data_IF_074200984306
#
_entry.id   IF_074200984306
#
_cell.length_a   1.000
_cell.length_b   1.000
_cell.length_c   1.000
_cell.angle_alpha   90.00
_cell.angle_beta   90.00
_cell.angle_gamma   90.00
#
_symmetry.space_group_name_H-M   'P 1'
#
loop_
_entity.id
_entity.type
_entity.pdbx_description
1 polymer ?
#
# COMPACT_ATOMS: atom_id res chain seq x y z
N UNK A 1 8.61 23.88 -11.43
CA UNK A 1 9.11 22.62 -10.60
C UNK A 1 8.07 21.54 -11.81
N UNK A 2 8.68 20.58 -11.72
CA UNK A 2 7.76 19.25 -12.51
C UNK A 2 7.04 18.75 -12.10
N UNK A 3 6.60 19.41 -10.66
CA UNK A 3 5.54 18.42 -9.47
C UNK A 3 4.09 19.47 -9.45
N UNK A 4 4.43 20.25 -9.96
CA UNK A 4 3.05 21.70 -10.37
C UNK A 4 2.44 21.36 -11.77
N UNK A 5 1.23 20.26 -11.53
CA UNK A 5 0.30 20.19 -12.84
C UNK A 5 -0.68 21.01 -12.48
N UNK A 6 -1.19 22.24 -13.02
CA UNK A 6 -2.39 22.67 -13.19
C UNK A 6 -3.66 22.04 -12.75
N UNK A 7 -4.33 22.53 -11.85
CA UNK A 7 -5.47 22.01 -11.08
C UNK A 7 -6.44 22.89 -12.09
N UNK A 8 -7.09 21.37 -12.80
CA UNK A 8 -8.08 21.57 -13.88
C UNK A 8 -9.73 21.24 -13.25
N UNK A 9 -10.43 22.69 -12.77
CA UNK A 9 -11.63 22.59 -12.47
C UNK A 9 -12.49 21.72 -13.08
N UNK A 10 -13.09 20.59 -12.81
CA UNK A 10 -13.86 19.68 -12.69
C UNK A 10 -15.51 20.11 -12.58
N UNK A 11 -16.53 20.48 -12.98
CA UNK A 11 -17.67 20.16 -12.53
C UNK A 11 -18.09 21.26 -10.99
N UNK A 12 -16.79 22.54 -11.47
CA UNK A 12 -17.00 23.55 -10.08
C UNK A 12 -15.98 22.85 -8.79
N UNK A 13 -15.67 21.46 -8.78
CA UNK A 13 -14.63 21.42 -7.79
C UNK A 13 -13.69 21.43 -8.14
N UNK A 14 -12.55 22.26 -7.25
CA UNK A 14 -11.44 22.89 -7.18
C UNK A 14 -10.12 21.74 -7.67
N UNK A 15 -10.75 20.55 -6.87
CA UNK A 15 -9.69 19.01 -7.20
C UNK A 15 -10.23 17.89 -6.76
N UNK A 16 -10.07 17.24 -7.70
CA UNK A 16 -10.61 15.60 -7.48
C UNK A 16 -9.54 14.65 -7.44
N UNK A 17 -9.40 14.25 -5.95
CA UNK A 17 -8.47 13.30 -5.97
C UNK A 17 -8.68 11.95 -7.48
N UNK A 18 -7.12 11.81 -7.32
CA UNK A 18 -7.04 10.71 -8.62
C UNK A 18 -7.26 10.95 -9.65
N UNK A 19 -8.52 12.11 -9.64
CA UNK A 19 -8.87 12.82 -11.30
C UNK A 19 -8.08 14.22 -11.80
N UNK A 20 -6.94 13.96 -11.43
CA UNK A 20 -6.17 14.77 -12.07
C UNK A 20 -4.85 14.37 -13.10
N UNK A 21 -4.14 15.51 -13.95
CA UNK A 21 -3.41 14.29 -15.11
C UNK A 21 -2.25 14.02 -14.18
N UNK A 22 -1.67 14.60 -12.81
CA UNK A 22 -0.77 14.43 -12.45
C UNK A 22 -1.05 12.53 -11.85
N UNK A 23 -2.49 12.84 -10.92
CA UNK A 23 -2.90 10.88 -10.40
C UNK A 23 -2.92 10.13 -11.39
N UNK A 24 -3.38 10.49 -12.90
CA UNK A 24 -3.67 9.98 -14.07
C UNK A 24 -2.23 9.18 -14.41
N UNK A 25 -1.34 10.28 -14.37
CA UNK A 25 0.16 9.77 -15.09
C UNK A 25 0.83 8.38 -14.12
N UNK A 26 0.72 9.02 -12.69
CA UNK A 26 0.91 7.92 -11.70
C UNK A 26 0.16 6.65 -11.96
N UNK A 27 -1.01 6.67 -11.74
CA UNK A 27 -1.87 5.54 -12.11
C UNK A 27 -1.43 5.03 -13.52
N UNK A 28 -0.97 5.42 -14.14
CA UNK A 28 -0.66 4.53 -15.65
C UNK A 28 0.91 4.24 -15.16
N UNK A 29 1.87 4.79 -14.97
CA UNK A 29 3.02 3.96 -14.52
C UNK A 29 3.06 2.82 -13.60
N UNK A 30 2.25 3.23 -12.40
CA UNK A 30 1.89 2.12 -11.20
C UNK A 30 1.40 0.72 -12.17
N UNK A 31 0.82 0.93 -12.82
CA UNK A 31 -0.27 -0.27 -13.93
C UNK A 31 0.66 -0.91 -14.89
N UNK A 32 1.77 -0.01 -15.05
CA UNK A 32 2.32 -0.59 -16.52
C UNK A 32 3.44 -1.65 -15.33
N UNK A 33 4.03 -1.20 -14.28
CA UNK A 33 5.02 -1.67 -13.30
C UNK A 33 4.07 -3.17 -12.95
N UNK A 34 2.93 -2.81 -12.39
CA UNK A 34 2.03 -4.87 -12.02
C UNK A 34 2.45 -5.23 -13.10
N UNK A 35 1.54 -4.54 -14.56
CA UNK A 35 1.58 -5.08 -15.86
C UNK A 35 3.21 -5.97 -16.01
N UNK A 36 4.30 -5.57 -15.73
CA UNK A 36 5.51 -6.05 -16.19
C UNK A 36 5.48 -7.02 -15.16
N UNK A 37 5.41 -6.58 -14.19
CA UNK A 37 5.83 -8.02 -12.85
C UNK A 37 4.77 -9.46 -13.48
N UNK A 38 3.57 -9.13 -13.24
CA UNK A 38 2.76 -9.85 -13.09
C UNK A 38 3.68 -10.93 -15.10
N UNK A 39 3.61 -10.18 -16.12
CA UNK A 39 3.76 -10.38 -17.56
C UNK A 39 5.40 -11.42 -17.43
N UNK A 40 6.39 -11.27 -16.19
CA UNK A 40 7.57 -11.41 -16.02
C UNK A 40 7.10 -12.94 -15.15
N UNK A 41 6.21 -13.07 -14.28
CA UNK A 41 6.10 -13.80 -13.38
C UNK A 41 5.43 -14.99 -14.21
N UNK A 42 4.82 -15.01 -14.90
CA UNK A 42 3.87 -15.41 -16.18
C UNK A 42 5.31 -16.82 -17.30
N UNK A 43 5.75 -15.65 -17.37
CA UNK A 43 7.11 -16.41 -18.49
C UNK A 43 7.38 -16.63 -17.79
N UNK A 44 8.05 -16.88 -16.44
CA UNK A 44 9.25 -17.48 -15.26
C UNK A 44 8.31 -19.28 -15.20
N UNK A 45 6.43 -19.12 -15.34
CA UNK A 45 6.42 -20.09 -14.78
C UNK A 45 6.51 -20.93 -15.99
N UNK A 46 5.67 -20.38 -17.16
CA UNK A 46 5.80 -21.13 -18.31
C UNK A 46 7.17 -22.25 -18.38
N UNK A 47 7.82 -21.23 -18.61
CA UNK A 47 9.61 -21.76 -18.65
C UNK A 47 9.83 -22.93 -17.27
N UNK A 48 9.68 -22.81 -16.45
CA UNK A 48 10.11 -24.07 -15.41
C UNK A 48 9.00 -24.67 -15.26
N UNK A 49 8.28 -25.39 -16.15
CA UNK A 49 6.93 -26.40 -16.10
C UNK A 49 7.67 -27.16 -17.47
N UNK A 50 8.46 -26.44 -18.20
CA UNK A 50 8.85 -27.48 -19.67
C UNK A 50 10.83 -27.78 -19.17
N UNK A 51 11.33 -27.41 -18.11
CA UNK A 51 12.46 -27.35 -17.69
C UNK A 51 12.99 -28.74 -16.69
N UNK A 52 12.55 -29.56 -16.59
CA UNK A 52 12.88 -30.44 -15.79
C UNK A 52 14.72 -30.22 -16.07
N UNK A 53 14.93 -29.95 -14.18
CA UNK A 53 17.12 -30.47 -13.56
C UNK A 53 18.00 -29.71 -14.85
N UNK A 54 17.63 -28.75 -14.83
CA UNK A 54 18.92 -27.55 -15.74
C UNK A 54 19.49 -26.28 -14.66
N UNK A 55 19.96 -26.83 -13.70
CA UNK A 55 20.38 -25.64 -12.50
C UNK A 55 19.14 -24.35 -12.32
N UNK A 56 19.51 -25.11 -10.88
CA UNK A 56 18.57 -23.65 -9.98
C UNK A 56 19.00 -21.98 -10.49
N UNK A 57 18.57 -21.39 -11.50
CA UNK A 57 19.04 -20.05 -11.50
C UNK A 57 17.94 -19.36 -10.40
N UNK A 58 18.31 -18.69 -9.42
CA UNK A 58 17.14 -17.53 -8.87
C UNK A 58 16.07 -17.02 -9.13
N UNK A 59 14.99 -17.51 -8.67
CA UNK A 59 13.77 -16.79 -9.38
C UNK A 59 13.72 -15.66 -9.39
N UNK A 60 13.23 -15.05 -10.69
CA UNK A 60 13.45 -13.79 -11.13
C UNK A 60 13.60 -12.79 -10.39
N UNK A 61 14.58 -12.11 -9.98
CA UNK A 61 14.06 -10.73 -8.63
C UNK A 61 13.20 -10.01 -9.73
N UNK A 62 13.44 -9.00 -10.69
CA UNK A 62 13.23 -8.39 -11.40
C UNK A 62 11.78 -8.04 -11.30
N UNK A 63 10.73 -9.65 -11.52
CA UNK A 63 9.28 -9.42 -11.10
C UNK A 63 9.10 -8.96 -9.86
N UNK A 64 9.41 -9.16 -8.63
CA UNK A 64 9.76 -8.53 -7.37
C UNK A 64 9.95 -7.14 -6.99
N UNK A 65 10.69 -6.58 -7.68
CA UNK A 65 11.30 -5.55 -7.82
C UNK A 65 10.51 -4.36 -8.23
N UNK A 66 9.70 -5.11 -9.96
CA UNK A 66 8.76 -3.98 -10.68
C UNK A 66 7.35 -4.30 -9.64
N UNK A 67 6.92 -4.94 -8.59
CA UNK A 67 5.98 -4.88 -7.77
C UNK A 67 6.16 -4.14 -6.93
N UNK A 68 7.45 -4.31 -6.34
CA UNK A 68 7.94 -3.23 -4.97
C UNK A 68 7.48 -1.90 -5.31
N UNK A 69 8.45 -1.57 -6.63
CA UNK A 69 8.25 -0.10 -7.10
C UNK A 69 7.29 0.11 -7.49
N UNK A 70 6.66 -0.23 -7.98
CA UNK A 70 4.69 -0.30 -7.95
C UNK A 70 4.32 0.07 -6.90
N UNK A 71 4.46 -0.43 -5.88
CA UNK A 71 3.80 -0.11 -4.36
C UNK A 71 4.49 0.88 -4.16
N UNK A 72 5.40 1.06 -4.13
CA UNK A 72 5.95 2.66 -3.55
C UNK A 72 5.39 3.75 -4.39
N UNK A 73 5.35 3.91 -5.68
CA UNK A 73 4.39 4.53 -6.92
C UNK A 73 2.95 5.09 -6.04
N UNK A 74 2.37 3.53 -5.67
CA UNK A 74 1.16 4.18 -4.97
C UNK A 74 0.73 4.57 -3.93
N UNK A 75 1.83 4.22 -2.53
CA UNK A 75 2.31 5.01 -1.60
C UNK A 75 2.76 6.58 -2.17
N UNK A 76 3.65 6.75 -2.70
CA UNK A 76 3.37 7.87 -2.82
C UNK A 76 2.40 8.99 -3.67
N UNK A 77 1.90 7.99 -4.61
CA UNK A 77 0.63 8.87 -5.23
C UNK A 77 -0.42 9.10 -3.92
N UNK A 78 -0.72 8.19 -2.93
CA UNK A 78 -1.67 8.64 -1.82
C UNK A 78 -1.20 9.60 -0.81
N UNK A 79 0.21 9.69 -1.26
CA UNK A 79 0.68 11.04 -0.21
C UNK A 79 0.57 12.06 -0.91
N UNK A 80 0.62 12.31 -2.27
CA UNK A 80 0.99 13.56 -3.13
C UNK A 80 -0.92 13.76 -3.00
N UNK A 81 -1.74 12.85 -3.32
CA UNK A 81 -2.79 12.94 -3.42
C UNK A 81 -4.09 13.78 -2.14
N UNK A 82 -3.16 13.02 -0.90
CA UNK A 82 -3.67 13.83 0.37
C UNK A 82 -3.49 15.27 1.06
N UNK A 83 -1.89 15.38 0.07
CA UNK A 83 -1.62 16.79 0.45
C UNK A 83 -2.30 17.40 -0.58
N UNK A 84 -2.21 17.74 -1.72
CA UNK A 84 -3.47 18.40 -2.97
C UNK A 84 -4.74 18.49 -1.88
N UNK A 85 -5.58 17.69 -1.78
CA UNK A 85 -7.03 17.55 -1.43
C UNK A 85 -6.60 18.54 -0.05
N UNK A 86 -6.03 18.09 1.26
CA UNK A 86 -5.82 19.01 2.06
C UNK A 86 -5.85 20.86 1.53
N UNK A 87 -4.75 20.96 0.76
CA UNK A 87 -4.48 21.99 0.11
C UNK A 87 -5.47 22.59 -0.40
N UNK A 88 -6.45 21.84 -1.22
CA UNK A 88 -7.37 22.53 -2.10
C UNK A 88 -8.77 22.87 -1.25
N UNK A 89 -8.75 22.12 -0.28
CA UNK A 89 -10.18 22.30 0.73
C UNK A 89 -9.95 23.09 2.28
N UNK A 90 -8.50 23.19 2.07
CA UNK A 90 -8.44 23.84 3.43
C UNK A 90 -9.06 23.06 5.00
N UNK A 91 -8.92 21.85 4.97
CA UNK A 91 -9.76 20.59 6.02
C UNK A 91 -8.91 21.14 7.06
N UNK A 92 -10.10 21.74 8.24
CA UNK A 92 -8.97 22.19 9.74
C UNK A 92 -9.86 20.60 10.71
N UNK A 93 -10.20 19.83 10.56
CA UNK A 93 -11.20 18.95 11.34
C UNK A 93 -10.23 17.39 11.93
N UNK A 94 -8.88 17.67 11.11
CA UNK A 94 -7.79 16.42 11.03
C UNK A 94 -6.79 17.42 10.89
N UNK A 95 -5.86 17.37 11.21
CA UNK A 95 -4.06 16.98 10.78
C UNK A 95 -3.81 16.69 9.60
N UNK A 96 -3.00 17.49 8.39
CA UNK A 96 -2.58 16.55 7.90
C UNK A 96 -1.80 15.07 7.37
N UNK A 97 -0.73 15.26 8.71
CA UNK A 97 0.39 14.75 9.20
C UNK A 97 -0.46 13.17 9.61
N UNK A 98 -1.82 13.71 10.41
CA UNK A 98 -2.47 12.30 11.04
C UNK A 98 -2.99 11.86 9.71
N UNK A 99 -3.49 12.25 8.65
CA UNK A 99 -4.79 11.93 7.33
C UNK A 99 -3.06 10.81 6.92
N UNK A 100 -2.07 11.72 6.39
CA UNK A 100 -1.26 10.70 5.68
C UNK A 100 -0.64 9.12 6.28
N UNK A 101 -0.56 9.50 7.22
CA UNK A 101 -0.34 7.80 8.61
C UNK A 101 -1.47 7.55 8.61
N UNK A 102 -2.57 7.83 8.76
CA UNK A 102 -4.03 6.15 8.87
C UNK A 102 -3.95 6.09 7.18
N UNK A 103 -3.39 7.15 6.27
CA UNK A 103 -3.86 6.05 4.79
C UNK A 103 -2.90 4.95 4.46
N UNK A 104 -1.80 5.71 4.78
CA UNK A 104 -0.38 4.49 5.23
C UNK A 104 -0.25 3.20 6.05
N UNK A 105 -1.21 3.20 6.99
CA UNK A 105 -1.84 2.21 7.47
C UNK A 105 -2.33 1.50 7.05
N UNK A 106 -3.62 2.30 6.21
CA UNK A 106 -4.67 0.97 5.91
C UNK A 106 -4.02 0.49 4.60
N UNK A 107 -3.13 1.06 3.77
CA UNK A 107 -2.60 0.73 2.48
C UNK A 107 -1.25 -0.37 2.94
N UNK A 108 -0.71 -0.30 3.84
CA UNK A 108 0.49 -1.28 4.43
C UNK A 108 -0.51 -2.57 5.06
N UNK A 109 -1.72 -2.41 5.12
CA UNK A 109 -2.39 -3.74 5.60
C UNK A 109 -2.91 -4.34 3.89
N UNK A 110 -3.49 -3.50 3.33
CA UNK A 110 -3.87 -4.37 2.35
C UNK A 110 -2.90 -4.67 1.63
N UNK A 111 -1.29 -4.12 1.91
CA UNK A 111 -0.40 -4.87 0.98
C UNK A 111 -0.42 -6.35 1.54
N UNK A 112 -0.23 -6.30 3.44
CA UNK A 112 0.12 -7.27 3.92
C UNK A 112 -0.52 -8.55 4.01
N UNK A 113 -2.52 -8.12 3.54
CA UNK A 113 -3.44 -9.02 3.81
C UNK A 113 -3.16 -9.55 2.00
N UNK A 114 -2.83 -8.70 1.21
CA UNK A 114 -2.65 -9.38 -0.40
C UNK A 114 -1.51 -10.22 -0.59
N UNK A 115 -0.08 -9.79 0.67
CA UNK A 115 0.80 -10.91 0.59
C UNK A 115 0.74 -12.19 1.32
N UNK A 116 -0.89 -12.33 1.84
CA UNK A 116 -1.06 -13.02 3.13
C UNK A 116 -1.32 -13.91 1.90
N UNK A 117 -2.62 -13.48 1.39
CA UNK A 117 -3.82 -13.96 0.15
C UNK A 117 -2.94 -15.03 -1.14
N UNK A 118 -1.51 -14.03 -1.37
CA UNK A 118 -0.92 -14.85 -2.58
C UNK A 118 0.31 -15.53 -1.93
N UNK A 119 0.27 -15.85 -0.56
CA UNK A 119 1.08 -16.19 -0.16
C UNK A 119 2.44 -16.07 -0.13
N UNK A 120 3.14 -14.71 -0.85
CA UNK A 120 4.08 -13.97 -0.81
C UNK A 120 4.74 -13.23 0.21
N UNK A 121 5.79 -14.03 0.91
CA UNK A 121 6.59 -13.85 2.40
C UNK A 121 7.51 -12.44 2.23
N UNK A 122 7.45 -11.91 1.16
CA UNK A 122 7.93 -10.46 0.46
C UNK A 122 6.90 -9.26 0.99
N UNK A 123 5.65 -9.71 0.50
CA UNK A 123 4.59 -8.92 0.79
C UNK A 123 4.14 -8.34 2.17
N UNK A 124 4.11 -9.66 2.26
CA UNK A 124 4.29 -9.93 3.88
C UNK A 124 5.02 -8.86 5.11
N UNK A 125 6.02 -9.18 4.45
CA UNK A 125 7.55 -7.77 5.31
C UNK A 125 7.19 -6.95 5.31
N UNK A 126 7.03 -6.30 3.56
CA UNK A 126 7.30 -5.30 3.55
C UNK A 126 6.04 -4.44 3.86
N UNK A 127 4.35 -4.87 3.98
CA UNK A 127 3.31 -4.86 4.55
C UNK A 127 4.07 -4.41 6.03
N UNK A 128 4.38 -5.61 6.78
CA UNK A 128 4.81 -4.92 7.97
C UNK A 128 5.78 -4.15 8.98
N UNK A 129 6.65 -3.96 7.79
CA UNK A 129 8.21 -3.24 7.89
C UNK A 129 7.17 -1.38 7.65
N UNK A 130 6.09 -1.46 6.68
CA UNK A 130 5.84 0.24 6.23
C UNK A 130 4.61 0.14 7.30
N UNK A 131 3.92 -0.90 7.96
CA UNK A 131 2.77 -0.59 9.22
C UNK A 131 3.55 -0.37 10.20
N UNK A 132 4.64 -1.15 10.74
CA UNK A 132 4.94 -0.55 11.80
C UNK A 132 6.03 0.54 11.85
N UNK A 133 6.59 0.82 10.90
CA UNK A 133 7.39 2.41 10.99
C UNK A 133 6.27 3.59 10.96
N UNK A 134 5.36 3.26 10.27
CA UNK A 134 4.37 4.47 10.49
C UNK A 134 3.39 4.17 11.75
N UNK A 135 3.26 3.36 12.19
CA UNK A 135 2.62 3.62 13.44
C UNK A 135 3.72 4.19 14.79
N UNK A 136 4.98 3.76 14.44
CA UNK A 136 6.40 4.60 15.41
C UNK A 136 6.28 5.87 14.94
N UNK A 137 6.16 6.67 13.55
CA UNK A 137 6.29 7.64 12.96
C UNK A 137 4.82 8.78 13.96
N UNK A 138 3.37 7.96 13.86
CA UNK A 138 2.26 8.26 14.35
C UNK A 138 2.63 8.24 15.81
N UNK A 139 2.86 7.62 16.62
CA UNK A 139 3.14 7.84 18.37
C UNK A 139 4.34 9.07 18.38
N UNK A 140 5.39 8.92 17.86
CA UNK A 140 6.27 10.18 18.09
C UNK A 140 6.60 11.51 17.75
N UNK A 141 5.58 11.66 16.35
CA UNK A 141 5.37 12.92 16.03
C UNK A 141 3.97 12.91 15.61
N UNK A 142 3.07 12.60 14.91
CA UNK A 142 1.82 12.97 14.52
C UNK A 142 1.30 12.94 15.93
N UNK A 143 1.43 12.11 17.02
CA UNK A 143 0.46 12.14 18.77
C UNK A 143 1.64 12.93 19.45
N UNK A 144 2.61 13.52 19.38
CA UNK A 144 3.70 13.85 20.25
C UNK A 144 2.85 15.61 21.59
N UNK A 145 2.12 16.20 20.20
CA UNK A 145 1.53 17.24 21.26
C UNK A 145 0.28 17.15 21.71
N UNK A 146 -0.74 15.82 21.51
CA UNK A 146 -1.94 15.22 21.49
C UNK A 146 -2.20 15.04 22.96
N UNK A 147 -3.75 15.32 23.34
CA UNK A 147 -3.80 14.85 24.63
C UNK A 147 -4.29 13.29 24.70
N UNK A 148 -3.36 12.83 26.30
CA UNK A 148 -3.44 11.23 26.66
C UNK A 148 -4.59 10.32 25.84
N UNK A 149 -5.89 10.98 25.66
CA UNK A 149 -7.23 10.15 25.58
C UNK A 149 -6.91 10.32 23.84
N UNK A 150 -6.57 11.16 23.44
CA UNK A 150 -6.15 10.29 21.80
C UNK A 150 -5.15 9.51 21.19
N UNK A 151 -4.62 9.46 21.87
CA UNK A 151 -3.46 8.63 22.22
C UNK A 151 -3.84 7.21 22.47
N UNK A 152 -4.70 6.50 23.33
CA UNK A 152 -5.57 5.61 23.79
C UNK A 152 -6.83 5.32 22.49
N UNK A 153 -7.22 6.40 22.04
CA UNK A 153 -8.18 6.36 20.74
C UNK A 153 -7.47 5.33 19.82
N UNK A 154 -6.47 6.18 19.58
CA UNK A 154 -5.71 5.79 18.07
C UNK A 154 -4.88 3.93 18.17
N UNK A 155 -4.45 4.44 19.43
CA UNK A 155 -4.09 3.09 19.90
C UNK A 155 -4.74 1.54 20.07
N UNK A 156 -6.32 1.75 20.24
CA UNK A 156 -7.56 1.16 20.37
C UNK A 156 -7.74 0.60 18.76
N UNK A 157 -7.91 1.69 18.03
CA UNK A 157 -8.54 1.51 16.77
C UNK A 157 -7.27 0.69 16.03
N UNK A 158 -5.63 1.34 15.99
CA UNK A 158 -5.10 0.45 15.27
C UNK A 158 -5.07 -1.21 15.50
N UNK A 159 -5.15 -1.51 17.18
CA UNK A 159 -5.13 -2.90 17.65
C UNK A 159 -6.45 -3.77 17.17
N UNK A 160 -7.51 -2.67 17.28
CA UNK A 160 -8.62 -3.38 16.75
C UNK A 160 -8.29 -3.82 15.12
N UNK A 161 -7.94 -3.18 14.80
CA UNK A 161 -7.63 -3.09 12.74
C UNK A 161 -6.60 -4.48 12.49
N UNK A 162 -5.83 -4.46 13.40
CA UNK A 162 -4.55 -5.57 13.63
C UNK A 162 -5.50 -6.88 14.04
N UNK A 163 -5.94 -6.68 15.07
CA UNK A 163 -7.10 -8.28 15.57
C UNK A 163 -7.98 -8.62 14.15
N UNK A 164 -8.50 -7.80 13.46
CA UNK A 164 -9.46 -7.92 12.75
C UNK A 164 -8.51 -7.99 11.12
N UNK A 165 -7.56 -8.18 10.91
CA UNK A 165 -6.39 -8.78 10.02
C UNK A 165 -6.10 -10.23 10.42
N UNK A 166 -5.54 -9.89 11.65
CA UNK A 166 -5.17 -11.33 12.09
C UNK A 166 -6.22 -12.70 12.20
N UNK A 167 -7.86 -11.96 11.93
CA UNK A 167 -8.94 -13.09 11.97
C UNK A 167 -9.04 -13.10 10.74
N UNK A 168 -8.90 -12.29 9.55
CA UNK A 168 -9.42 -12.34 8.30
C UNK A 168 -8.22 -13.78 8.30
N UNK A 169 -7.10 -13.49 8.23
CA UNK A 169 -5.85 -14.38 7.75
C UNK A 169 -5.87 -15.45 8.12
N UNK A 170 -6.47 -15.99 9.66
CA UNK A 170 -6.64 -17.28 10.13
C UNK A 170 -7.58 -17.92 9.32
N UNK A 171 -8.31 -16.98 9.50
CA UNK A 171 -9.87 -18.01 8.45
C UNK A 171 -9.23 -18.17 6.85
N UNK A 172 -8.53 -17.76 6.40
CA UNK A 172 -7.95 -17.72 5.28
C UNK A 172 -6.93 -19.14 5.06
N UNK A 173 -5.94 -19.05 6.43
CA UNK A 173 -5.16 -20.57 6.41
C UNK A 173 -6.17 -21.71 6.81
N UNK A 174 -7.16 -21.50 7.65
CA UNK A 174 -7.56 -23.01 8.10
C UNK A 174 -8.58 -23.36 7.01
N UNK A 175 -9.38 -22.57 6.41
CA UNK A 175 -10.16 -22.94 4.74
C UNK A 175 -9.05 -24.08 4.79
N UNK A 176 -7.99 -23.33 3.91
CA UNK A 176 -6.79 -24.72 3.41
C UNK A 176 -6.12 -26.02 3.87
N UNK A 177 -6.26 -25.47 4.69
CA UNK A 177 -6.10 -27.07 5.77
C UNK A 177 -7.05 -28.08 5.31
N UNK A 178 -8.46 -28.07 5.78
CA UNK A 178 -9.62 -28.71 5.19
C UNK A 178 -9.41 -29.00 3.82
N UNK A 179 -9.12 -28.34 2.90
CA UNK A 179 -8.80 -28.51 1.74
C UNK A 179 -7.39 -29.49 1.17
N UNK A 180 -7.03 -30.37 2.31
CA UNK A 180 -5.79 -31.06 1.92
C UNK A 180 -5.86 -32.46 2.91
N UNK A 181 -6.73 -32.23 4.10
CA UNK A 181 -7.32 -33.76 4.20
C UNK A 181 -8.51 -34.13 3.33
#
# INVERSE_FOLDING_TARGET
NAWNVEWVEWFGLRYIPFLNPGGLVWIAIATLGFSISLSLDRLNRNTQSQKIRIAKMPPNDFSLIFAIVSHIIVGGLLTIQIENTWFAYELKFLEKGSAISFSWILYSLVIFLWGSYTKNTVFRIFGSIVLVGTSLKVIFSDLSGESTLYKAIFLLSLGFIILLIAFVNQKWSETEEDKKS
#
